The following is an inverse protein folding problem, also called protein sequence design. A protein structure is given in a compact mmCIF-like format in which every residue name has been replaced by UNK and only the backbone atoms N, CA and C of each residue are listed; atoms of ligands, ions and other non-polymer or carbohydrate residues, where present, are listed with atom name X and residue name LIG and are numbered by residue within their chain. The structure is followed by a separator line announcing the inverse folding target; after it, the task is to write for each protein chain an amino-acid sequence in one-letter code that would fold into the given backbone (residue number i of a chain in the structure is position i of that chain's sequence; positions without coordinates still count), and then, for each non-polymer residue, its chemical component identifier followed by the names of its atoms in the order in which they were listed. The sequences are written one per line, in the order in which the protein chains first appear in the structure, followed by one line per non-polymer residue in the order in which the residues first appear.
data_IF_106028615403
#
_entry.id   IF_106028615403
#
_cell.length_a   1.000
_cell.length_b   1.000
_cell.length_c   1.000
_cell.angle_alpha   90.00
_cell.angle_beta   90.00
_cell.angle_gamma   90.00
#
_symmetry.space_group_name_H-M   'P 1'
#
loop_
_entity.id
_entity.type
_entity.pdbx_description
1 polymer ?
#
# COMPACT_ATOMS: atom_id res chain seq x y z
N UNK A 1 -32.79 19.75 43.64
CA UNK A 1 -33.23 19.20 42.29
C UNK A 1 -33.74 17.88 42.45
N UNK A 2 -34.30 17.52 41.04
CA UNK A 2 -35.41 16.64 40.66
C UNK A 2 -34.72 15.64 39.85
N UNK A 3 -34.98 14.59 40.88
CA UNK A 3 -34.44 13.13 40.07
C UNK A 3 -34.75 13.14 38.69
N UNK A 4 -36.18 13.28 37.93
CA UNK A 4 -36.23 13.80 36.91
C UNK A 4 -34.96 14.35 35.58
N UNK A 5 -34.72 15.27 36.79
CA UNK A 5 -33.67 16.34 36.00
C UNK A 5 -32.17 15.44 36.02
N UNK A 6 -31.79 14.36 36.56
CA UNK A 6 -30.36 13.75 36.65
C UNK A 6 -30.87 12.65 35.43
N UNK A 7 -32.24 12.31 35.41
CA UNK A 7 -32.65 11.28 34.64
C UNK A 7 -31.79 11.76 32.54
N UNK A 8 -32.04 13.41 32.38
CA UNK A 8 -32.24 13.40 31.55
C UNK A 8 -30.79 14.30 30.83
N UNK A 9 -30.11 14.62 32.05
CA UNK A 9 -28.28 14.57 32.06
C UNK A 9 -27.47 13.60 31.64
N UNK A 10 -27.81 12.37 32.52
CA UNK A 10 -27.61 11.06 32.28
C UNK A 10 -27.44 10.39 30.39
N UNK A 11 -28.81 10.64 29.95
CA UNK A 11 -29.33 10.09 28.54
C UNK A 11 -28.88 11.29 27.77
N UNK A 12 -27.56 12.62 27.80
CA UNK A 12 -27.19 13.02 26.98
C UNK A 12 -25.82 12.79 26.63
N UNK A 13 -25.37 11.79 27.96
CA UNK A 13 -23.47 11.15 27.52
C UNK A 13 -23.70 10.19 27.34
N UNK A 14 -24.72 9.12 26.70
CA UNK A 14 -24.76 7.86 26.10
C UNK A 14 -24.32 8.19 24.19
N UNK A 15 -24.86 8.92 24.31
CA UNK A 15 -25.05 9.59 22.61
C UNK A 15 -23.69 9.53 21.47
N UNK A 16 -22.77 9.78 22.00
CA UNK A 16 -21.50 10.13 20.89
C UNK A 16 -21.41 8.88 20.65
N UNK A 17 -21.35 8.64 18.99
CA UNK A 17 -20.98 8.14 18.02
C UNK A 17 -19.01 8.35 18.38
N UNK A 18 -18.43 7.21 18.84
CA UNK A 18 -17.28 6.92 18.25
C UNK A 18 -16.76 7.34 17.26
N UNK A 19 -15.85 8.08 16.77
CA UNK A 19 -15.55 8.23 15.36
C UNK A 19 -14.90 7.19 14.86
N UNK A 20 -15.66 6.82 14.02
CA UNK A 20 -15.53 5.68 13.15
C UNK A 20 -14.49 6.09 12.34
N UNK A 21 -13.13 5.32 12.79
CA UNK A 21 -12.38 6.08 11.98
C UNK A 21 -12.24 5.33 10.46
N UNK A 22 -12.81 6.35 9.43
CA UNK A 22 -13.20 6.56 8.35
C UNK A 22 -11.75 6.20 7.59
N UNK A 23 -11.68 5.20 6.68
CA UNK A 23 -10.47 5.38 5.78
C UNK A 23 -10.44 6.10 5.03
N UNK A 24 -9.38 5.73 3.94
CA UNK A 24 -9.39 6.80 2.51
C UNK A 24 -11.00 6.91 1.87
N UNK A 25 -10.80 8.56 1.41
CA UNK A 25 -11.85 8.49 0.54
C UNK A 25 -11.78 8.51 -0.84
N UNK A 26 -10.45 8.24 -1.36
CA UNK A 26 -10.23 7.40 -2.60
C UNK A 26 -9.34 6.41 -2.01
N UNK A 27 -9.82 5.66 -3.18
CA UNK A 27 -8.97 4.19 -2.88
C UNK A 27 -7.46 4.19 -3.42
N UNK A 28 -6.76 3.95 -2.42
CA UNK A 28 -5.35 4.27 -2.22
C UNK A 28 -4.88 3.17 -1.24
N UNK A 29 -3.09 3.01 -1.12
CA UNK A 29 -3.12 2.42 0.46
C UNK A 29 -1.50 3.65 0.54
N UNK A 30 -1.41 3.41 1.61
CA UNK A 30 0.29 3.57 2.20
C UNK A 30 1.05 2.81 3.20
N UNK A 31 2.07 2.50 2.89
CA UNK A 31 2.78 1.55 3.20
C UNK A 31 3.94 1.86 3.53
N UNK A 32 4.70 1.62 5.02
CA UNK A 32 6.07 1.68 5.30
C UNK A 32 6.64 0.28 5.57
N UNK A 33 7.91 0.14 4.85
CA UNK A 33 8.80 -0.95 5.52
C UNK A 33 9.97 -0.10 5.64
N UNK A 34 10.98 -1.17 7.03
CA UNK A 34 11.68 -1.44 7.57
C UNK A 34 12.72 -2.32 6.75
N UNK A 35 13.72 -2.29 6.33
CA UNK A 35 14.80 -3.55 6.01
C UNK A 35 16.60 -3.35 6.79
N UNK A 36 16.90 -4.13 7.36
CA UNK A 36 18.36 -4.64 7.81
C UNK A 36 19.43 -4.42 7.09
N UNK A 37 19.01 -4.20 5.20
CA UNK A 37 20.09 -4.17 4.11
C UNK A 37 20.07 -2.80 3.60
N UNK A 38 21.05 -2.53 3.17
CA UNK A 38 20.87 -1.03 2.60
C UNK A 38 20.23 -0.52 1.20
N UNK A 39 20.01 0.68 1.20
CA UNK A 39 18.58 1.23 0.22
C UNK A 39 18.59 0.69 -1.20
N UNK A 40 20.29 0.79 -1.74
CA UNK A 40 20.50 0.31 -3.00
C UNK A 40 20.13 -1.17 -3.24
N UNK A 41 20.64 -1.90 -2.28
CA UNK A 41 20.19 -3.29 -2.68
C UNK A 41 18.39 -3.24 -2.76
N UNK A 42 17.70 -2.35 -1.91
CA UNK A 42 16.40 -2.66 -2.02
C UNK A 42 16.03 -1.54 -3.46
N UNK A 43 16.40 -0.56 -4.01
CA UNK A 43 16.43 -0.17 -4.97
C UNK A 43 16.29 -0.90 -6.09
N UNK A 44 17.73 -1.67 -6.26
CA UNK A 44 18.02 -2.41 -7.32
C UNK A 44 16.84 -3.55 -7.62
N UNK A 45 16.48 -4.26 -6.11
CA UNK A 45 15.46 -5.48 -6.13
C UNK A 45 14.21 -4.65 -6.67
N UNK A 46 13.67 -3.96 -6.37
CA UNK A 46 12.17 -3.35 -7.32
C UNK A 46 12.59 -3.02 -8.03
N UNK A 47 13.18 -1.96 -8.53
CA UNK A 47 13.57 -1.92 -10.24
C UNK A 47 13.42 -3.07 -10.78
N UNK A 48 14.39 -4.07 -10.73
CA UNK A 48 14.26 -5.06 -11.17
C UNK A 48 12.96 -5.99 -12.13
N UNK A 49 12.20 -6.05 -10.09
CA UNK A 49 10.74 -6.77 -10.23
C UNK A 49 9.55 -5.99 -11.25
N UNK A 50 9.95 -4.49 -10.96
CA UNK A 50 9.27 -3.98 -12.17
C UNK A 50 9.25 -4.14 -13.20
N UNK A 51 10.32 -4.27 -13.66
CA UNK A 51 10.87 -4.26 -14.98
C UNK A 51 10.35 -5.89 -15.65
N UNK A 52 10.89 -7.01 -14.51
CA UNK A 52 10.07 -8.11 -14.97
C UNK A 52 9.03 -8.59 -15.43
N UNK A 53 8.43 -7.56 -14.39
CA UNK A 53 6.31 -7.61 -14.95
C UNK A 53 5.84 -6.89 -15.45
N UNK A 54 6.34 -6.24 -16.41
CA UNK A 54 6.15 -5.09 -17.12
C UNK A 54 5.21 -5.76 -18.56
N UNK A 55 4.81 -6.72 -18.76
CA UNK A 55 4.29 -7.03 -20.03
C UNK A 55 3.53 -8.53 -19.49
N UNK A 56 2.08 -8.61 -20.42
CA UNK A 56 1.03 -9.84 -20.03
C UNK A 56 1.78 -11.00 -19.76
N UNK A 57 2.69 -11.47 -19.89
CA UNK A 57 3.58 -13.06 -19.79
C UNK A 57 3.90 -13.02 -18.76
N UNK A 58 3.60 -12.52 -17.48
CA UNK A 58 3.92 -12.38 -16.03
C UNK A 58 2.20 -13.10 -15.36
N UNK A 59 1.10 -12.63 -16.42
CA UNK A 59 0.14 -13.05 -16.15
C UNK A 59 -0.86 -14.28 -16.77
N UNK A 60 0.13 -14.75 -17.91
CA UNK A 60 -0.45 -15.70 -18.62
C UNK A 60 -1.36 -16.98 -17.49
N UNK A 61 -0.86 -17.49 -16.74
CA UNK A 61 -1.50 -17.91 -15.81
C UNK A 61 -2.21 -17.39 -14.43
N UNK A 62 -2.91 -16.48 -15.11
CA UNK A 62 -4.13 -15.29 -14.02
C UNK A 62 -3.34 -14.84 -13.16
N UNK A 63 -3.63 -13.81 -12.68
CA UNK A 63 -3.77 -12.80 -11.50
C UNK A 63 -3.42 -11.40 -11.71
N UNK A 64 -2.78 -10.23 -11.19
CA UNK A 64 -2.05 -8.91 -11.46
C UNK A 64 -1.14 -8.91 -11.62
N UNK A 65 0.07 -9.65 -11.19
CA UNK A 65 1.47 -9.92 -11.10
C UNK A 65 2.10 -9.80 -12.61
N UNK A 66 1.69 -8.30 -13.16
CA UNK A 66 2.27 -8.19 -14.95
C UNK A 66 1.66 -6.50 -14.47
N UNK A 67 1.93 -6.11 -16.08
CA UNK A 67 1.77 -4.73 -16.29
C UNK A 67 2.14 -3.59 -15.76
N UNK A 68 3.07 -4.01 -14.69
CA UNK A 68 3.80 -2.26 -13.88
C UNK A 68 4.59 -1.89 -14.83
N UNK A 69 4.70 -0.56 -15.06
CA UNK A 69 5.80 0.05 -16.11
C UNK A 69 6.33 0.55 -15.20
N UNK A 70 7.40 1.13 -15.55
CA UNK A 70 8.52 2.11 -14.61
C UNK A 70 8.58 3.57 -15.50
N UNK A 71 8.34 4.13 -14.76
CA UNK A 71 8.10 5.97 -14.80
C UNK A 71 9.70 6.84 -14.77
N UNK A 72 9.82 6.36 -13.68
CA UNK A 72 10.95 7.03 -13.09
C UNK A 72 11.66 6.63 -12.29
N UNK A 73 12.96 5.95 -12.48
CA UNK A 73 13.91 5.75 -10.93
C UNK A 73 15.46 6.44 -10.43
N UNK A 74 15.40 6.80 -9.37
CA UNK A 74 16.56 6.72 -8.48
C UNK A 74 16.95 6.40 -7.23
N UNK A 75 18.01 6.20 -6.79
CA UNK A 75 18.47 5.41 -5.43
C UNK A 75 17.68 5.89 -4.21
N UNK A 76 17.03 7.11 -4.16
CA UNK A 76 16.04 7.67 -3.23
C UNK A 76 14.18 7.77 -3.76
N UNK A 77 13.91 7.55 -5.11
CA UNK A 77 12.77 7.44 -5.55
C UNK A 77 12.27 6.67 -6.56
N UNK A 78 11.71 5.45 -6.82
CA UNK A 78 11.22 5.29 -7.71
C UNK A 78 9.87 5.27 -7.76
N UNK A 79 9.08 5.91 -9.15
CA UNK A 79 7.97 6.04 -9.64
C UNK A 79 7.37 5.19 -10.57
N UNK A 80 6.15 4.47 -10.83
CA UNK A 80 5.58 3.26 -11.65
C UNK A 80 4.15 3.49 -11.67
N UNK A 81 3.51 2.93 -12.52
CA UNK A 81 1.89 2.45 -12.83
C UNK A 81 2.29 1.16 -12.46
N UNK A 82 0.71 0.41 -12.36
CA UNK A 82 0.31 -0.78 -12.39
C UNK A 82 -0.74 -0.44 -13.10
N UNK A 83 -1.30 -1.58 -14.35
CA UNK A 83 -2.31 -1.64 -15.16
C UNK A 83 -3.01 -2.98 -14.84
N UNK A 84 -4.57 -2.99 -14.33
CA UNK A 84 -4.98 -3.87 -13.98
C UNK A 84 -5.24 -4.89 -15.08
N UNK A 85 -5.28 -6.29 -15.59
CA UNK A 85 -4.99 -6.92 -17.03
C UNK A 85 -6.20 -7.05 -17.35
N UNK A 86 -7.25 -7.24 -16.51
CA UNK A 86 -8.61 -6.88 -17.26
C UNK A 86 -9.74 -5.96 -17.41
N UNK A 87 -9.29 -5.52 -16.16
CA UNK A 87 -10.36 -3.67 -16.17
C UNK A 87 -10.01 -2.82 -16.83
N UNK A 88 -8.46 -2.86 -17.08
CA UNK A 88 -7.58 -1.98 -17.53
C UNK A 88 -7.08 -0.42 -16.70
N UNK A 89 -7.62 -0.64 -15.22
CA UNK A 89 -7.83 0.42 -14.05
C UNK A 89 -5.98 0.69 -14.03
N UNK A 90 -5.21 1.89 -14.10
CA UNK A 90 -4.14 2.29 -13.71
C UNK A 90 -4.27 2.92 -12.36
N UNK A 91 -2.98 2.02 -11.70
CA UNK A 91 -2.95 3.09 -10.35
C UNK A 91 -1.28 3.51 -10.26
N UNK A 92 -1.01 4.73 -9.76
CA UNK A 92 0.23 5.28 -9.58
C UNK A 92 0.77 4.38 -8.04
N UNK A 93 2.21 4.30 -8.32
CA UNK A 93 2.55 4.07 -7.82
C UNK A 93 3.97 4.88 -7.10
N UNK A 94 4.77 5.12 -6.07
CA UNK A 94 5.73 5.55 -5.76
C UNK A 94 6.37 5.18 -4.45
N UNK A 95 7.88 5.12 -4.69
CA UNK A 95 8.57 4.80 -3.48
C UNK A 95 9.70 5.59 -3.05
N UNK A 96 9.91 5.67 -2.13
CA UNK A 96 10.66 6.63 -1.02
C UNK A 96 11.90 5.79 -0.47
N UNK A 97 12.96 5.96 -0.77
CA UNK A 97 13.70 5.31 -0.59
C UNK A 97 14.63 6.24 0.36
N UNK A 98 14.97 5.73 1.96
CA UNK A 98 15.67 6.66 2.83
C UNK A 98 16.44 5.94 3.78
N UNK A 99 17.83 5.81 3.06
CA UNK A 99 18.71 4.94 4.23
C UNK A 99 18.92 6.03 5.85
N UNK A 100 18.92 4.70 6.66
CA UNK A 100 19.58 5.27 7.99
C UNK A 100 20.42 3.93 8.76
N UNK A 101 20.51 4.42 10.07
CA UNK A 101 21.59 3.85 10.65
C UNK A 101 22.97 3.72 9.69
N UNK A 102 23.62 4.61 9.38
CA UNK A 102 25.22 4.35 8.56
C UNK A 102 24.87 4.47 7.25
N UNK A 103 23.87 4.41 6.81
CA UNK A 103 23.58 3.82 5.09
C UNK A 103 23.28 2.08 4.80
N UNK A 104 23.75 1.33 6.30
CA UNK A 104 23.39 -0.18 6.81
C UNK A 104 22.08 -0.39 6.20
N UNK A 105 20.92 0.35 6.96
CA UNK A 105 19.63 -0.08 6.54
C UNK A 105 18.47 1.29 5.70
N UNK A 106 17.44 0.09 5.25
CA UNK A 106 16.83 1.43 4.46
C UNK A 106 15.09 1.06 4.84
N UNK A 107 14.63 2.47 4.88
CA UNK A 107 13.25 2.87 5.21
C UNK A 107 12.68 3.41 3.78
N UNK A 108 11.60 2.17 3.66
CA UNK A 108 10.69 2.78 2.25
C UNK A 108 9.17 3.47 2.58
N UNK A 109 9.09 4.18 2.31
CA UNK A 109 7.52 4.87 2.50
C UNK A 109 7.19 4.48 0.73
N UNK A 110 6.12 4.39 0.87
CA UNK A 110 5.41 3.38 -0.48
C UNK A 110 3.69 3.97 -0.20
N UNK A 111 3.36 4.43 -1.61
CA UNK A 111 2.17 4.71 -1.95
C UNK A 111 1.54 4.10 -3.14
N UNK A 112 0.00 3.76 -3.45
CA UNK A 112 -0.89 3.37 -4.48
C UNK A 112 -1.95 4.29 -4.55
N UNK A 113 -2.10 5.13 -5.71
CA UNK A 113 -3.10 5.43 -5.39
C UNK A 113 -3.88 5.18 -7.01
N UNK A 114 -4.88 5.12 -6.91
CA UNK A 114 -5.79 4.75 -8.31
C UNK A 114 -6.13 6.19 -8.97
N UNK A 115 -6.27 5.85 -10.40
CA UNK A 115 -6.09 7.29 -11.17
C UNK A 115 -7.29 7.55 -11.20
N UNK A 116 -8.59 6.73 -11.34
CA UNK A 116 -9.82 7.18 -11.06
C UNK A 116 -10.59 7.40 -10.36
N UNK A 117 -10.78 8.60 -10.07
CA UNK A 117 -11.06 9.72 -9.08
C UNK A 117 -12.08 8.79 -8.87
N UNK A 118 -13.05 8.66 -8.78
CA UNK A 118 -14.65 8.26 -8.09
C UNK A 118 -14.47 6.45 -7.58
N UNK A 119 -13.10 6.09 -8.00
CA UNK A 119 -13.23 4.89 -6.93
C UNK A 119 -13.01 5.30 -5.26
N UNK A 120 -13.90 4.42 -4.57
CA UNK A 120 -13.68 4.52 -3.20
C UNK A 120 -13.26 3.01 -2.17
N UNK A 121 -13.77 1.85 -3.46
CA UNK A 121 -13.93 0.33 -2.84
C UNK A 121 -12.57 -0.07 -4.18
N UNK A 122 -11.52 -0.38 -3.42
CA UNK A 122 -10.48 -1.20 -4.90
C UNK A 122 -9.87 -2.39 -4.16
N UNK A 123 -11.15 -3.80 -3.37
CA UNK A 123 -10.55 -5.22 -2.75
C UNK A 123 -9.43 -5.16 -2.32
N UNK A 124 -9.04 -4.08 -1.95
CA UNK A 124 -7.47 -3.99 -1.25
C UNK A 124 -5.75 -4.08 -2.63
N UNK A 125 -6.80 -3.75 -3.66
CA UNK A 125 -5.75 -3.58 -5.04
C UNK A 125 -4.51 -2.81 -4.68
N UNK A 126 -4.89 -1.65 -4.30
CA UNK A 126 -3.63 -0.76 -4.02
C UNK A 126 -2.47 -1.45 -3.09
N UNK A 127 -2.89 -1.83 -2.13
CA UNK A 127 -2.17 -2.70 -1.16
C UNK A 127 -1.58 -3.46 -1.62
N UNK A 128 -1.77 -4.31 -2.64
CA UNK A 128 -1.33 -6.00 -3.46
C UNK A 128 -0.45 -5.37 -4.34
N UNK A 129 -0.84 -4.05 -5.13
CA UNK A 129 0.15 -3.89 -6.33
C UNK A 129 1.54 -3.52 -5.25
N UNK A 130 1.60 -3.01 -4.34
CA UNK A 130 2.92 -2.32 -3.49
C UNK A 130 3.54 -3.78 -3.07
N UNK A 131 2.54 -4.59 -2.18
CA UNK A 131 3.07 -6.31 -1.45
C UNK A 131 3.79 -6.92 -2.44
N UNK A 132 2.87 -7.20 -3.62
CA UNK A 132 3.22 -7.68 -4.89
C UNK A 132 4.73 -7.99 -5.03
N UNK A 133 5.30 -6.30 -5.08
CA UNK A 133 6.62 -6.40 -5.88
C UNK A 133 7.43 -6.82 -4.70
N UNK A 134 6.99 -6.22 -3.53
CA UNK A 134 7.74 -6.81 -2.54
C UNK A 134 8.29 -8.05 -2.46
N UNK A 135 7.34 -8.99 -2.27
CA UNK A 135 6.87 -10.24 -2.40
C UNK A 135 7.83 -11.00 -3.49
N UNK A 136 7.73 -10.24 -4.49
CA UNK A 136 8.33 -11.08 -6.26
C UNK A 136 9.85 -10.41 -6.10
N UNK A 137 9.96 -9.84 -5.20
CA UNK A 137 11.46 -9.23 -5.16
C UNK A 137 12.44 -9.59 -4.34
N UNK A 138 11.58 -10.85 -3.59
CA UNK A 138 12.70 -11.54 -2.41
C UNK A 138 12.61 -10.46 -1.20
N UNK A 139 11.93 -8.67 -1.36
CA UNK A 139 12.47 -7.97 -0.17
C UNK A 139 11.65 -8.93 1.20
N UNK A 140 10.47 -9.53 1.32
CA UNK A 140 9.79 -9.89 2.19
C UNK A 140 10.78 -10.84 3.19
N UNK A 141 11.43 -11.51 2.39
CA UNK A 141 12.39 -12.77 3.34
C UNK A 141 13.88 -11.99 3.58
N UNK A 142 13.79 -10.39 3.34
CA UNK A 142 14.94 -9.56 3.61
C UNK A 142 15.69 -9.61 5.61
N UNK A 143 16.87 -8.99 5.75
CA UNK A 143 17.10 -9.13 7.47
C UNK A 143 16.02 -7.97 7.71
N UNK A 144 15.52 -7.97 8.78
CA UNK A 144 14.84 -6.74 9.20
C UNK A 144 13.71 -6.31 8.76
N UNK A 145 13.22 -6.97 7.91
CA UNK A 145 12.04 -6.93 7.36
C UNK A 145 10.80 -6.84 8.14
N UNK A 146 10.13 -5.39 8.20
CA UNK A 146 9.09 -4.76 8.85
C UNK A 146 7.99 -4.17 8.03
N UNK A 147 6.59 -4.49 8.28
CA UNK A 147 5.34 -4.07 7.48
C UNK A 147 4.61 -2.88 8.87
N UNK A 148 4.56 -1.62 7.78
CA UNK A 148 3.38 -0.87 8.94
C UNK A 148 2.57 -0.53 7.98
N UNK A 149 0.95 -0.62 8.42
CA UNK A 149 0.13 -0.12 7.25
C UNK A 149 -1.13 -0.43 8.03
N UNK A 150 -2.37 -0.19 7.68
CA UNK A 150 -3.77 -0.49 8.29
C UNK A 150 -4.41 -0.12 7.33
N UNK A 151 -5.88 -0.47 7.81
CA UNK A 151 -7.60 -0.02 6.59
C UNK A 151 -7.18 1.32 7.12
N UNK A 152 -6.85 2.08 7.63
CA UNK A 152 -6.75 3.77 7.63
C UNK A 152 -6.19 4.33 6.86
N UNK A 153 -4.79 3.64 6.38
CA UNK A 153 -3.83 4.48 4.97
C UNK A 153 -4.46 3.24 4.04
N UNK A 154 -4.86 2.08 3.91
CA UNK A 154 -5.03 1.54 2.83
C UNK A 154 -6.79 1.10 2.26
N UNK A 155 -6.99 1.46 1.42
CA UNK A 155 -8.40 0.87 1.36
C UNK A 155 -8.22 -0.93 1.38
N UNK A 156 -9.43 -1.42 2.43
CA UNK A 156 -10.16 -2.25 2.41
C UNK A 156 -8.24 -3.74 2.91
N UNK A 157 -7.31 -3.07 2.95
CA UNK A 157 -6.29 -3.77 3.56
C UNK A 157 -6.26 -4.90 4.00
N UNK A 158 -7.62 -5.00 4.96
CA UNK A 158 -7.86 -6.70 5.85
C UNK A 158 -8.27 -7.46 4.97
N UNK A 159 -9.43 -7.21 3.95
CA UNK A 159 -9.73 -8.30 3.10
C UNK A 159 -8.70 -8.48 2.05
N UNK A 160 -7.61 -7.32 2.01
CA UNK A 160 -6.98 -7.62 0.41
C UNK A 160 -6.30 -9.53 0.17
N UNK A 161 -6.56 -10.05 -0.92
CA UNK A 161 -6.17 -11.39 -1.50
C UNK A 161 -4.89 -11.13 -2.65
N UNK A 162 -3.64 -10.66 -2.10
CA UNK A 162 -2.60 -10.52 -3.39
C UNK A 162 -2.04 -11.73 -3.47
N UNK A 163 -3.09 -12.89 -3.36
CA UNK A 163 -2.46 -14.35 -4.45
C UNK A 163 -3.68 -14.35 -5.60
N UNK A 164 -4.67 -13.53 -5.66
CA UNK A 164 -5.76 -12.98 -6.96
C UNK A 164 -4.97 -11.96 -7.40
N UNK A 165 -4.86 -10.96 -6.62
CA UNK A 165 -4.42 -9.56 -6.96
C UNK A 165 -3.04 -9.14 -7.29
#
# INVERSE_FOLDING_TARGET
MNLKTWLFVAALIAGTPAPSAAGPLHAQCKVEWYFGIPCRQVYVSLVNQIKKWRTLASCAMGGMKCLYKLQSANIHFISAKHTTPVKRHVDDLSFRLVPFRLFTHCHVSAMSVSETWYTILDHGTNYCNLYNLMEGSGLTEAPGYTEITSDFLCTQRSSANCTIY
#
